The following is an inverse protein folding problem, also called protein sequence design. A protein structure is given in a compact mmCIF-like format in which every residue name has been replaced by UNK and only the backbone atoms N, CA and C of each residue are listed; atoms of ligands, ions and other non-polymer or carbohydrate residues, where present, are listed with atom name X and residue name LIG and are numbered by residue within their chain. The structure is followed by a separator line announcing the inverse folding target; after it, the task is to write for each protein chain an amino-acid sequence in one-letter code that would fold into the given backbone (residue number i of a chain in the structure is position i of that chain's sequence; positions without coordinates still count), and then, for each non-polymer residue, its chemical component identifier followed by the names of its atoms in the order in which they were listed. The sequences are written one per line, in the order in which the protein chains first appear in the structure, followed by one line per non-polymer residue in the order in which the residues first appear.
data_IF_608550635961
#
_entry.id   IF_608550635961
#
_cell.length_a   1.000
_cell.length_b   1.000
_cell.length_c   1.000
_cell.angle_alpha   90.00
_cell.angle_beta   90.00
_cell.angle_gamma   90.00
#
_symmetry.space_group_name_H-M   'P 1'
#
loop_
_entity.id
_entity.type
_entity.pdbx_description
1 polymer ?
#
# COMPACT_ATOMS: atom_id res chain seq x y z
N UNK A 1 25.90 18.11 0.07
CA UNK A 1 24.84 17.50 -0.04
C UNK A 1 23.34 17.95 -0.72
N UNK A 2 22.99 17.43 -1.20
CA UNK A 2 21.73 17.87 -1.67
C UNK A 2 21.21 17.47 -1.34
N UNK A 3 20.19 17.88 -1.12
CA UNK A 3 19.50 18.02 -0.67
C UNK A 3 18.40 17.60 -0.21
N UNK A 4 17.63 17.08 -1.96
CA UNK A 4 16.18 16.79 -1.89
C UNK A 4 16.37 14.96 -1.03
N UNK A 5 17.08 14.62 -1.75
CA UNK A 5 17.14 13.11 -0.94
C UNK A 5 17.48 12.84 0.46
N UNK A 6 18.31 13.87 1.16
CA UNK A 6 18.58 14.52 2.44
C UNK A 6 17.07 14.92 3.08
N UNK A 7 16.05 15.67 2.65
CA UNK A 7 14.91 15.99 2.76
C UNK A 7 13.92 14.93 2.91
N UNK A 8 13.65 14.14 2.12
CA UNK A 8 13.18 12.96 2.41
C UNK A 8 13.60 11.71 3.54
N UNK A 9 13.02 12.27 4.36
CA UNK A 9 13.38 11.44 5.38
C UNK A 9 12.35 10.66 5.63
N UNK A 10 11.12 10.28 4.99
CA UNK A 10 10.55 8.85 5.41
C UNK A 10 9.72 8.34 3.94
N UNK A 11 9.47 7.35 3.54
CA UNK A 11 8.41 6.40 2.88
C UNK A 11 7.08 7.02 3.45
N UNK A 12 6.12 7.04 2.37
CA UNK A 12 5.00 7.40 2.80
C UNK A 12 4.02 5.87 2.27
N UNK A 13 3.33 5.74 3.39
CA UNK A 13 2.42 4.25 3.28
C UNK A 13 1.12 5.00 3.54
N UNK A 14 0.27 4.38 2.48
CA UNK A 14 -1.19 4.33 2.18
C UNK A 14 -1.93 3.08 2.82
N UNK A 15 -2.22 3.06 4.54
CA UNK A 15 -3.11 2.13 4.75
C UNK A 15 -4.73 2.10 4.70
N UNK A 16 -5.60 1.57 3.69
CA UNK A 16 -6.76 1.61 3.81
C UNK A 16 -7.65 0.53 3.98
N UNK A 17 -8.15 0.44 5.07
CA UNK A 17 -9.30 -0.80 5.87
C UNK A 17 -10.28 -0.32 6.64
N UNK A 18 -11.27 -1.12 6.45
CA UNK A 18 -12.69 -0.27 7.01
C UNK A 18 -12.51 -0.93 8.83
N UNK A 19 -11.35 -2.09 9.59
CA UNK A 19 -11.61 -2.77 10.76
C UNK A 19 -10.03 -1.53 10.82
N UNK A 20 -10.88 -0.70 11.59
CA UNK A 20 -10.16 0.60 12.80
C UNK A 20 -8.84 -0.12 13.72
N UNK A 21 -9.14 -1.09 14.04
CA UNK A 21 -7.79 -1.44 14.59
C UNK A 21 -6.30 -1.98 13.87
N UNK A 22 -6.89 -2.89 12.35
CA UNK A 22 -5.58 -3.10 11.69
C UNK A 22 -5.17 -2.02 11.85
N UNK A 23 -5.74 -0.82 10.95
CA UNK A 23 -5.01 0.17 10.48
C UNK A 23 -4.51 0.70 11.46
N UNK A 24 -4.60 1.02 13.26
CA UNK A 24 -3.87 1.82 14.38
C UNK A 24 -2.84 1.01 14.74
N UNK A 25 -3.04 -1.01 14.57
CA UNK A 25 -1.83 -1.34 15.16
C UNK A 25 -0.62 -1.61 13.83
N UNK A 26 -1.14 -1.34 12.31
CA UNK A 26 -0.25 -1.57 11.66
C UNK A 26 0.45 0.13 11.67
N UNK A 27 -0.40 1.09 11.76
CA UNK A 27 0.39 2.15 12.38
C UNK A 27 1.44 2.26 13.08
N UNK A 28 1.50 2.18 14.03
CA UNK A 28 2.40 1.94 15.05
C UNK A 28 3.87 1.33 14.67
N UNK A 29 3.04 0.14 14.23
CA UNK A 29 4.06 -0.52 13.74
C UNK A 29 5.19 -0.18 12.08
N UNK A 30 4.62 0.37 11.78
CA UNK A 30 5.12 1.17 10.46
C UNK A 30 5.91 2.63 11.11
N UNK A 31 5.27 3.56 11.56
CA UNK A 31 5.52 4.62 12.60
C UNK A 31 7.04 4.46 13.15
N UNK A 32 6.95 3.46 14.02
CA UNK A 32 8.01 3.51 15.00
C UNK A 32 9.10 2.60 14.08
N UNK A 33 9.54 2.30 12.88
CA UNK A 33 10.17 1.72 11.64
C UNK A 33 10.71 3.23 10.62
N UNK A 34 10.31 4.27 11.14
CA UNK A 34 10.67 5.30 10.48
C UNK A 34 9.44 5.69 9.01
N UNK A 35 8.50 5.55 9.05
CA UNK A 35 7.69 5.39 8.13
C UNK A 35 6.49 6.40 8.65
N UNK A 36 6.12 7.05 7.20
CA UNK A 36 5.01 8.17 7.46
C UNK A 36 4.13 7.20 6.85
N UNK A 37 2.70 7.39 7.80
CA UNK A 37 1.67 6.55 7.63
C UNK A 37 0.52 7.49 7.18
N UNK A 38 -0.06 7.38 6.05
CA UNK A 38 -1.63 7.75 5.92
C UNK A 38 -2.47 6.55 5.86
N UNK A 39 -3.50 6.93 6.44
CA UNK A 39 -4.84 6.24 6.34
C UNK A 39 -6.27 6.27 5.87
N UNK A 40 -6.98 5.60 5.21
CA UNK A 40 -8.39 5.38 4.63
C UNK A 40 -9.32 4.61 5.56
N UNK A 41 -10.62 4.77 5.63
CA UNK A 41 -11.34 3.79 5.76
C UNK A 41 -12.31 2.99 5.08
N UNK A 42 -12.39 3.54 3.56
CA UNK A 42 -13.41 3.06 2.42
C UNK A 42 -12.46 3.29 1.42
N UNK A 43 -12.29 2.76 0.34
CA UNK A 43 -12.05 2.91 -1.20
C UNK A 43 -11.70 4.05 -1.83
N UNK A 44 -13.20 5.33 -1.53
CA UNK A 44 -13.03 6.07 -2.03
C UNK A 44 -12.24 6.85 -1.36
N UNK A 45 -11.69 7.26 -0.27
CA UNK A 45 -11.17 8.20 0.24
C UNK A 45 -9.20 7.91 0.57
N UNK A 46 -9.49 5.94 0.26
CA UNK A 46 -8.03 5.66 0.01
C UNK A 46 -7.81 6.05 -1.19
N UNK A 47 -8.52 6.38 -2.77
CA UNK A 47 -8.03 6.58 -3.71
C UNK A 47 -7.89 8.81 -4.03
N UNK A 48 -8.37 9.04 -3.34
CA UNK A 48 -8.56 10.69 -3.05
C UNK A 48 -7.32 10.91 -2.35
N UNK A 49 -6.74 9.70 -1.49
CA UNK A 49 -5.13 10.12 -0.97
C UNK A 49 -4.19 9.81 -1.48
N UNK A 50 -4.24 8.97 -2.33
CA UNK A 50 -3.41 8.20 -3.19
C UNK A 50 -3.21 9.67 -4.36
N UNK A 51 -4.46 9.99 -4.90
CA UNK A 51 -4.18 10.99 -6.04
C UNK A 51 -3.21 11.82 -5.44
N UNK A 52 -3.70 12.73 -4.45
CA UNK A 52 -3.00 13.63 -3.61
C UNK A 52 -1.73 13.24 -2.90
N UNK A 53 -1.57 12.55 -2.22
CA UNK A 53 -0.32 12.41 -1.23
C UNK A 53 0.33 11.50 -2.34
N UNK A 54 0.64 11.04 -2.97
CA UNK A 54 1.41 10.53 -3.69
C UNK A 54 2.30 9.20 -3.01
N UNK A 55 1.31 8.61 -1.94
CA UNK A 55 2.44 7.81 -1.31
C UNK A 55 3.59 6.19 -2.20
N UNK A 56 4.26 6.29 -1.61
CA UNK A 56 5.50 5.18 -1.85
C UNK A 56 4.92 4.02 -1.87
N UNK A 57 4.04 3.54 -1.23
CA UNK A 57 3.47 1.97 -1.36
C UNK A 57 1.69 2.54 -1.04
N UNK A 58 0.97 1.15 -1.38
CA UNK A 58 -0.25 1.11 -0.64
C UNK A 58 -0.74 -0.05 -0.52
N UNK A 59 -0.65 0.07 0.70
CA UNK A 59 -1.30 -1.47 1.73
C UNK A 59 -2.96 -1.17 1.80
N UNK A 60 -3.67 -2.54 1.06
CA UNK A 60 -5.38 -2.15 0.90
C UNK A 60 -6.01 -3.60 1.30
N UNK A 61 -6.88 -3.32 2.09
CA UNK A 61 -8.19 -4.36 2.52
C UNK A 61 -8.80 -4.57 0.45
N UNK A 62 -8.93 -6.24 0.91
CA UNK A 62 -9.94 -5.98 -0.51
C UNK A 62 -11.39 -5.74 -0.60
N UNK A 63 -11.68 -5.79 0.71
CA UNK A 63 -13.42 -5.88 0.94
C UNK A 63 -13.39 -4.41 1.95
N UNK A 64 -13.98 -3.26 1.02
CA UNK A 64 -14.21 -2.08 2.05
C UNK A 64 -15.74 -1.37 1.26
N UNK A 65 -15.74 -0.59 2.19
CA UNK A 65 -17.04 0.27 1.64
C UNK A 65 -16.95 1.52 0.88
N UNK A 66 -17.70 1.67 -0.15
CA UNK A 66 -17.54 2.57 -1.26
C UNK A 66 -16.77 2.45 -2.87
N UNK A 67 -15.09 1.98 -2.17
CA UNK A 67 -14.75 1.26 -3.44
C UNK A 67 -13.97 -0.05 -3.09
N UNK A 68 -14.18 -1.06 -3.26
CA UNK A 68 -13.03 -2.26 -3.09
C UNK A 68 -11.95 -2.08 -3.32
N UNK A 69 -10.89 -3.22 -2.62
CA UNK A 69 -9.50 -3.05 -2.84
C UNK A 69 -9.27 -3.36 -4.55
N UNK A 70 -10.01 -3.64 -5.28
CA UNK A 70 -9.72 -3.81 -6.40
C UNK A 70 -10.05 -3.06 -7.51
N UNK A 71 -11.51 -2.26 -6.86
CA UNK A 71 -11.28 -0.88 -7.49
C UNK A 71 -10.59 0.35 -7.40
N UNK A 72 -10.36 0.34 -6.30
CA UNK A 72 -9.28 1.54 -5.99
C UNK A 72 -7.81 0.93 -6.91
N UNK A 73 -7.42 -0.09 -6.72
CA UNK A 73 -6.21 -0.56 -8.11
C UNK A 73 -6.44 -0.28 -9.64
N UNK A 74 -7.16 -1.32 -9.53
CA UNK A 74 -8.06 -0.50 -10.70
C UNK A 74 -7.56 1.27 -11.37
N UNK A 75 -8.75 1.94 -10.60
CA UNK A 75 -8.92 3.64 -10.73
C UNK A 75 -6.95 4.07 -10.54
N UNK A 76 -6.07 3.40 -9.73
CA UNK A 76 -5.11 3.92 -9.06
C UNK A 76 -3.96 3.74 -10.91
N UNK A 77 -4.30 2.26 -10.96
CA UNK A 77 -4.00 2.05 -13.12
C UNK A 77 -3.89 2.96 -13.70
N UNK A 78 -5.51 3.70 -13.84
CA UNK A 78 -5.68 4.32 -14.69
C UNK A 78 -5.12 5.54 -15.14
N UNK A 79 -4.89 6.00 -14.12
CA UNK A 79 -3.92 7.41 -13.60
C UNK A 79 -2.59 7.78 -13.72
N UNK A 80 -2.31 8.31 -14.37
CA UNK A 80 -0.46 8.52 -14.83
C UNK A 80 0.00 8.91 -13.03
N UNK A 81 -0.48 9.75 -12.28
CA UNK A 81 0.27 9.70 -11.12
C UNK A 81 -0.03 8.43 -10.03
N UNK A 82 -0.77 7.85 -10.20
CA UNK A 82 -0.62 6.53 -9.50
C UNK A 82 -0.11 5.25 -9.95
N UNK A 83 -0.67 5.47 -11.26
CA UNK A 83 -0.09 3.79 -12.08
C UNK A 83 0.83 3.20 -11.73
N UNK A 84 1.91 3.37 -11.54
CA UNK A 84 3.46 2.79 -10.60
C UNK A 84 3.27 2.69 -9.05
N UNK A 85 2.64 3.43 -8.52
CA UNK A 85 2.64 2.92 -7.00
C UNK A 85 2.66 1.70 -6.74
N UNK A 86 3.28 0.62 -6.37
CA UNK A 86 3.13 -0.92 -5.68
C UNK A 86 2.33 -0.72 -5.10
N UNK A 87 1.32 -1.96 -5.00
CA UNK A 87 0.18 -2.12 -3.96
C UNK A 87 -0.06 -3.86 -3.25
N UNK A 88 0.73 -4.06 -1.94
CA UNK A 88 -0.26 -4.71 -0.96
C UNK A 88 -1.37 -4.89 -0.82
N UNK A 89 -1.83 -6.13 -0.85
CA UNK A 89 -3.50 -6.41 -1.00
C UNK A 89 -3.55 -7.57 0.01
N UNK A 90 -4.63 -6.96 1.29
CA UNK A 90 -4.90 -7.49 2.19
C UNK A 90 -6.33 -8.58 2.45
N UNK A 91 -6.37 -9.97 2.05
CA UNK A 91 -7.32 -10.33 2.35
C UNK A 91 -7.88 -11.62 3.30
N UNK A 92 -8.85 -11.73 3.50
CA UNK A 92 -9.28 -12.79 4.62
C UNK A 92 -9.99 -13.82 3.55
N UNK A 93 -9.76 -13.65 2.40
CA UNK A 93 -9.71 -14.77 1.30
C UNK A 93 -8.86 -15.09 0.16
N UNK A 94 -7.90 -15.37 0.05
CA UNK A 94 -6.78 -15.31 -0.25
C UNK A 94 -7.12 -16.07 -1.89
N UNK A 95 -7.47 -16.72 -1.24
CA UNK A 95 -8.21 -17.82 -2.59
C UNK A 95 -9.45 -17.34 -3.80
N UNK A 96 -9.46 -15.74 -3.46
CA UNK A 96 -10.43 -14.69 -4.29
C UNK A 96 -9.64 -14.10 -5.20
N UNK A 97 -8.19 -14.28 -4.94
CA UNK A 97 -7.00 -13.38 -5.54
C UNK A 97 -6.57 -14.70 -6.56
N UNK A 98 -6.80 -14.52 -7.70
CA UNK A 98 -5.89 -15.38 -8.26
C UNK A 98 -4.34 -14.53 -9.03
N UNK A 99 -3.48 -15.40 -9.07
CA UNK A 99 -1.90 -15.00 -9.81
C UNK A 99 -2.07 -14.31 -10.81
N UNK A 100 -3.42 -14.15 -11.73
CA UNK A 100 -3.79 -13.92 -12.82
C UNK A 100 -4.08 -12.66 -12.68
N UNK A 101 -4.77 -12.17 -11.59
CA UNK A 101 -5.34 -11.33 -10.99
C UNK A 101 -4.21 -10.35 -10.81
N UNK A 102 -3.21 -10.88 -9.53
CA UNK A 102 -2.25 -10.35 -9.35
C UNK A 102 -1.39 -9.47 -10.22
N UNK A 103 -1.14 -10.06 -11.62
CA UNK A 103 -0.17 -9.83 -12.34
C UNK A 103 -1.22 -8.88 -12.88
N UNK A 104 -2.38 -8.81 -13.78
CA UNK A 104 -3.05 -8.24 -14.54
C UNK A 104 -3.24 -6.64 -13.96
N UNK A 105 -2.85 -6.34 -12.56
CA UNK A 105 -3.35 -5.16 -11.52
C UNK A 105 -2.13 -4.69 -10.69
N UNK A 106 -1.02 -5.61 -11.31
CA UNK A 106 0.26 -5.16 -11.00
C UNK A 106 0.44 -5.21 -9.27
N UNK A 107 -0.39 -5.97 -8.68
CA UNK A 107 -0.30 -6.34 -7.07
C UNK A 107 1.00 -6.48 -6.47
N UNK A 108 1.61 -5.94 -6.06
CA UNK A 108 3.43 -6.57 -5.46
C UNK A 108 3.03 -7.64 -4.69
N UNK A 109 2.37 -7.72 -3.96
CA UNK A 109 2.36 -8.91 -3.16
C UNK A 109 0.81 -9.14 -2.35
N UNK A 110 0.28 -10.58 -1.91
CA UNK A 110 -0.85 -10.58 -0.95
C UNK A 110 -0.75 -11.09 0.18
N UNK A 111 -1.37 -10.70 1.35
CA UNK A 111 -0.67 -11.22 2.69
C UNK A 111 -2.81 -11.55 3.11
N UNK A 112 -2.75 -13.07 3.49
CA UNK A 112 -4.24 -13.49 4.09
C UNK A 112 -3.76 -12.73 5.61
N UNK A 113 -5.44 -12.75 5.54
CA UNK A 113 -5.59 -11.88 7.08
C UNK A 113 -6.25 -13.59 8.16
N UNK A 114 -5.28 -13.50 9.16
CA UNK A 114 -4.70 -12.83 9.96
C UNK A 114 -3.68 -12.46 9.41
N UNK A 115 -3.02 -11.57 9.39
CA UNK A 115 -1.30 -11.32 9.56
C UNK A 115 -0.52 -10.85 10.36
N UNK A 116 0.73 -11.01 10.66
CA UNK A 116 1.30 -10.26 11.68
C UNK A 116 1.90 -8.77 11.03
N UNK A 117 1.93 -7.88 11.91
CA UNK A 117 2.72 -6.37 11.58
C UNK A 117 3.88 -6.21 10.94
N UNK A 118 4.78 -7.59 11.92
CA UNK A 118 6.63 -7.53 11.39
C UNK A 118 6.11 -8.18 9.95
N UNK A 119 5.64 -9.13 9.63
CA UNK A 119 5.28 -9.86 8.59
C UNK A 119 5.02 -8.24 7.57
N UNK A 120 4.22 -8.03 7.70
CA UNK A 120 3.77 -6.68 6.42
C UNK A 120 4.66 -5.92 6.57
N UNK A 121 5.56 -5.33 7.66
CA UNK A 121 6.71 -4.13 7.17
C UNK A 121 7.40 -4.75 7.03
N UNK A 122 7.77 -6.09 6.64
CA UNK A 122 8.97 -7.18 5.98
C UNK A 122 8.37 -7.30 4.71
N UNK A 123 7.38 -7.50 4.18
CA UNK A 123 7.22 -7.17 2.67
C UNK A 123 7.05 -5.24 1.94
N UNK A 124 6.79 -4.75 3.24
CA UNK A 124 7.15 -3.39 2.60
C UNK A 124 8.42 -3.11 2.23
N UNK A 125 9.16 -3.32 3.05
CA UNK A 125 10.50 -2.93 2.91
C UNK A 125 11.06 -3.72 1.83
N UNK A 126 10.84 -5.13 1.40
CA UNK A 126 11.30 -5.45 0.31
C UNK A 126 10.79 -4.70 -0.81
N UNK A 127 9.47 -4.42 -1.09
CA UNK A 127 9.27 -3.95 -2.42
C UNK A 127 9.88 -2.80 -2.67
N UNK A 128 9.72 -1.81 -1.37
CA UNK A 128 10.60 -0.19 -1.65
C UNK A 128 11.89 -0.69 -1.81
N UNK A 129 12.63 -1.38 -1.30
CA UNK A 129 14.28 -1.61 -1.75
C UNK A 129 14.06 -1.93 -2.90
N UNK A 130 13.42 -3.06 -3.83
CA UNK A 130 13.66 -3.78 -5.04
C UNK A 130 13.18 -2.41 -5.93
N UNK A 131 12.20 -1.77 -5.49
CA UNK A 131 11.67 -0.18 -6.20
C UNK A 131 12.90 0.44 -6.67
N UNK A 132 13.79 0.61 -5.28
CA UNK A 132 14.66 1.55 -5.49
C UNK A 132 15.98 1.23 -6.37
N UNK A 133 16.25 -0.01 -6.16
CA UNK A 133 17.34 -1.17 -6.68
C UNK A 133 17.11 -1.04 -8.19
N UNK A 134 15.69 -0.92 -8.68
CA UNK A 134 15.37 -1.25 -10.11
C UNK A 134 15.53 0.30 -10.61
N UNK A 135 15.49 1.76 -9.82
CA UNK A 135 15.01 2.97 -10.38
C UNK A 135 16.12 3.86 -10.39
N UNK A 136 17.29 2.55 -9.91
CA UNK A 136 18.97 2.92 -10.02
C UNK A 136 19.83 2.46 -11.28
N UNK A 137 18.83 1.41 -11.85
CA UNK A 137 19.91 0.51 -12.90
C UNK A 137 18.99 1.79 -13.91
#
# INVERSE_FOLDING_TARGET
MNHSEDLKMANKVLVADDELHIIHVVAIKLRNNGYEVISASNGAEAYELACREKPDIVVTDYQMPLMTGIELIEKMRSQDGTRSIPVILLTARSFAITQEMQESLGVSSCLSKPFSPKELLKTIQDILYQKEVVGQS
#
